data_IF_322713895210
#
_entry.id   IF_322713895210
#
_cell.length_a   1.000
_cell.length_b   1.000
_cell.length_c   1.000
_cell.angle_alpha   90.00
_cell.angle_beta   90.00
_cell.angle_gamma   90.00
#
_symmetry.space_group_name_H-M   'P 1'
#
loop_
_entity.id
_entity.type
_entity.pdbx_description
1 polymer ?
#
# COMPACT_ATOMS: atom_id res chain seq x y z
N UNK A 1 2.36 -3.02 0.95
CA UNK A 1 3.09 -2.29 0.50
C UNK A 1 2.44 -0.70 0.90
N UNK A 2 3.32 0.06 2.06
CA UNK A 2 3.34 1.33 2.58
C UNK A 2 2.82 2.43 1.29
N UNK A 3 1.59 3.02 1.41
CA UNK A 3 0.97 3.72 0.77
C UNK A 3 1.77 5.04 0.46
N UNK A 4 2.62 5.21 1.47
CA UNK A 4 2.72 6.11 1.64
C UNK A 4 4.47 6.49 1.13
N UNK A 5 4.60 5.25 1.42
CA UNK A 5 6.88 5.12 1.09
C UNK A 5 6.96 3.98 -0.05
N UNK A 6 5.94 3.40 -0.54
CA UNK A 6 6.56 2.04 -1.27
C UNK A 6 7.04 0.77 -0.63
N UNK A 7 7.34 0.69 0.81
CA UNK A 7 8.07 -0.24 1.56
C UNK A 7 6.85 -1.43 1.57
N UNK A 8 7.46 -2.55 1.11
CA UNK A 8 7.14 -3.68 1.04
C UNK A 8 7.47 -4.82 2.53
N UNK A 9 6.37 -4.97 3.32
CA UNK A 9 6.57 -5.58 4.48
C UNK A 9 6.36 -7.26 4.23
N UNK A 10 6.80 -7.87 4.94
CA UNK A 10 6.69 -9.12 5.03
C UNK A 10 4.72 -9.85 5.23
N UNK A 11 4.96 -11.12 5.00
CA UNK A 11 3.91 -11.99 5.95
C UNK A 11 3.09 -11.41 6.88
N UNK A 12 1.90 -10.17 6.75
CA UNK A 12 1.45 -10.44 8.10
C UNK A 12 0.42 -11.11 8.76
N UNK A 13 0.22 -11.32 10.41
CA UNK A 13 -0.76 -12.13 10.67
C UNK A 13 -2.09 -11.65 10.37
N UNK A 14 -3.00 -12.22 9.79
CA UNK A 14 -4.70 -11.56 9.49
C UNK A 14 -4.89 -11.02 10.83
N UNK A 15 -5.08 -11.00 11.91
CA UNK A 15 -5.15 -10.77 13.32
C UNK A 15 -5.06 -8.78 13.55
N UNK A 16 -4.00 -8.74 12.88
CA UNK A 16 -3.14 -7.35 13.14
C UNK A 16 -4.09 -6.27 12.15
N UNK A 17 -4.91 -5.53 13.03
CA UNK A 17 -5.63 -4.70 12.19
C UNK A 17 -5.34 -3.26 11.73
N UNK A 18 -4.53 -2.77 12.99
CA UNK A 18 -3.51 -1.33 13.32
C UNK A 18 -2.38 -1.74 13.32
N UNK A 19 -1.16 -1.19 11.68
CA UNK A 19 -0.12 -1.64 11.22
C UNK A 19 0.85 0.05 11.13
N UNK A 20 1.33 -0.04 12.56
CA UNK A 20 2.74 0.92 12.01
C UNK A 20 3.60 0.64 11.45
N UNK A 21 4.38 1.34 10.65
CA UNK A 21 5.05 0.92 9.75
C UNK A 21 6.06 1.44 10.31
N UNK A 22 7.56 0.88 10.46
CA UNK A 22 9.03 1.32 10.85
C UNK A 22 9.44 2.10 10.44
N UNK A 23 9.40 2.18 9.05
CA UNK A 23 10.09 3.23 8.02
C UNK A 23 10.05 4.76 8.09
N UNK A 24 7.99 5.13 8.23
CA UNK A 24 7.72 6.07 8.36
C UNK A 24 6.95 6.42 9.83
N UNK A 25 6.85 5.67 11.08
CA UNK A 25 6.42 5.74 12.19
C UNK A 25 5.23 6.11 12.28
N UNK A 26 4.10 6.10 10.84
CA UNK A 26 2.80 6.55 10.58
C UNK A 26 1.81 4.75 10.70
N UNK A 27 0.92 4.72 11.61
CA UNK A 27 -0.42 3.74 11.95
C UNK A 27 -1.09 4.28 10.65
N UNK A 28 -1.74 3.17 10.29
CA UNK A 28 -2.33 2.66 9.35
C UNK A 28 -3.47 1.76 9.72
N UNK A 29 -4.47 1.17 9.15
CA UNK A 29 -5.04 0.14 8.81
C UNK A 29 -4.79 -0.30 7.80
N UNK A 30 -4.33 -1.65 8.02
CA UNK A 30 -4.16 -2.59 6.65
C UNK A 30 -5.32 -2.50 5.59
N UNK A 31 -6.37 -2.53 6.02
CA UNK A 31 -7.29 -2.39 4.78
C UNK A 31 -7.61 -1.49 3.79
N UNK A 32 -7.52 0.01 4.59
CA UNK A 32 -7.13 0.84 4.04
C UNK A 32 -6.23 1.19 3.12
N UNK A 33 -4.99 0.81 3.69
CA UNK A 33 -3.59 0.38 2.73
C UNK A 33 -3.64 -0.30 1.77
N UNK A 34 -4.28 -1.05 2.08
CA UNK A 34 -4.91 -2.37 0.63
C UNK A 34 -5.23 -1.21 -0.43
N UNK A 35 -6.75 -0.93 0.04
CA UNK A 35 -7.25 -0.11 -0.82
C UNK A 35 -6.86 0.94 -1.15
N UNK A 36 -5.63 2.09 -0.57
CA UNK A 36 -4.65 2.97 -1.53
C UNK A 36 -3.96 2.16 -2.65
N UNK A 37 -3.37 0.81 -2.11
CA UNK A 37 -2.36 0.42 -3.41
C UNK A 37 -2.98 0.19 -4.36
N UNK A 38 -4.43 -0.76 -4.25
CA UNK A 38 -5.37 -1.19 -5.60
C UNK A 38 -5.56 0.01 -6.06
N UNK A 39 -5.89 1.16 -5.54
CA UNK A 39 -6.34 2.30 -6.65
C UNK A 39 -4.72 2.90 -6.99
N UNK A 40 -4.14 3.22 -6.17
CA UNK A 40 -2.95 2.95 -7.36
C UNK A 40 -2.30 2.72 -7.78
N UNK A 41 -2.64 1.50 -7.84
CA UNK A 41 -1.95 0.29 -9.20
C UNK A 41 -2.84 0.18 -10.37
N UNK A 42 -4.22 0.32 -9.88
CA UNK A 42 -5.02 1.08 -11.20
C UNK A 42 -4.94 2.09 -11.57
N UNK A 43 -4.76 3.09 -11.81
CA UNK A 43 -4.50 4.55 -12.10
C UNK A 43 -2.71 4.45 -12.79
N UNK A 44 -2.31 3.47 -12.70
CA UNK A 44 -0.79 2.85 -12.99
C UNK A 44 -0.95 2.30 -14.19
N UNK A 45 -1.81 1.04 -14.26
CA UNK A 45 -2.35 0.24 -15.42
C UNK A 45 -2.55 1.12 -16.41
N UNK A 46 -3.61 2.34 -15.87
CA UNK A 46 -4.29 3.57 -16.58
C UNK A 46 -3.12 4.21 -17.57
N UNK A 47 -2.34 4.46 -17.14
CA UNK A 47 -1.20 5.49 -17.37
C UNK A 47 -0.40 4.92 -18.19
N UNK A 48 -0.34 3.54 -18.25
CA UNK A 48 1.09 2.57 -18.98
C UNK A 48 0.29 2.35 -20.66
N UNK A 49 -0.61 3.34 -21.15
CA UNK A 49 -1.37 3.35 -22.39
C UNK A 49 -0.66 4.44 -23.52
N UNK A 50 0.22 5.43 -23.01
CA UNK A 50 0.45 6.41 -23.41
C UNK A 50 2.13 6.33 -23.93
N UNK A 51 2.67 5.14 -23.94
CA UNK A 51 4.36 4.81 -23.90
C UNK A 51 4.27 3.81 -25.40
N UNK A 52 3.53 4.60 -26.44
CA UNK A 52 3.85 4.34 -28.15
C UNK A 52 4.28 6.05 -28.43
#
# INVERSE_FOLDING_TARGET
MCSAWGFKRGKLNLKVRSVRWLNCGTEHDRDENTAKNIVSSRLRALGDSKRM
#
